data_IF_994786590449
#
_entry.id   IF_994786590449
#
_cell.length_a   1.000
_cell.length_b   1.000
_cell.length_c   1.000
_cell.angle_alpha   90.00
_cell.angle_beta   90.00
_cell.angle_gamma   90.00
#
_symmetry.space_group_name_H-M   'P 1'
#
loop_
_entity.id
_entity.type
_entity.pdbx_description
1 polymer ?
#
# COMPACT_ATOMS: atom_id res chain seq x y z
N UNK A 1 -0.82 7.12 -1.18
CA UNK A 1 -1.61 6.94 -2.19
C UNK A 1 -2.92 6.91 -1.49
N UNK A 2 -3.48 8.18 -2.97
CA UNK A 2 -5.09 8.61 -2.64
C UNK A 2 -5.69 7.49 -3.52
N UNK A 3 -7.30 7.74 -3.35
CA UNK A 3 -8.04 6.72 -3.63
C UNK A 3 -8.26 6.93 -5.26
N UNK A 4 -8.44 8.50 -5.37
CA UNK A 4 -8.25 9.20 -6.71
C UNK A 4 -6.85 9.00 -7.82
N UNK A 5 -6.20 8.12 -7.44
CA UNK A 5 -5.07 7.96 -8.09
C UNK A 5 -4.95 6.42 -7.77
N UNK A 6 -6.06 5.76 -7.51
CA UNK A 6 -6.32 4.43 -8.29
C UNK A 6 -6.96 4.38 -9.48
N UNK A 7 -7.07 3.32 -10.68
CA UNK A 7 -7.43 3.36 -11.77
C UNK A 7 -8.79 2.68 -11.62
N UNK A 8 -9.91 3.04 -11.75
CA UNK A 8 -11.04 1.75 -11.51
C UNK A 8 -11.23 1.87 -10.16
N UNK A 9 -12.16 0.58 -10.21
CA UNK A 9 -12.82 0.23 -8.87
C UNK A 9 -13.32 1.28 -7.99
N UNK A 10 -14.04 2.53 -8.02
CA UNK A 10 -15.02 3.49 -7.67
C UNK A 10 -15.65 2.57 -6.86
N UNK A 11 -16.94 1.97 -6.86
CA UNK A 11 -17.78 0.85 -6.24
C UNK A 11 -16.83 0.67 -5.08
N UNK A 12 -15.98 -0.19 -5.00
CA UNK A 12 -15.32 -1.03 -4.20
C UNK A 12 -14.53 -0.30 -3.16
N UNK A 13 -13.60 1.06 -3.52
CA UNK A 13 -13.40 2.21 -3.40
C UNK A 13 -14.28 2.54 -1.99
N UNK A 14 -15.54 3.29 -2.69
CA UNK A 14 -16.54 3.78 -1.62
C UNK A 14 -16.81 2.49 -0.39
N UNK A 15 -17.00 1.81 -1.03
CA UNK A 15 -17.45 0.35 -0.04
C UNK A 15 -16.35 0.47 1.16
N UNK A 16 -15.26 0.67 0.34
CA UNK A 16 -13.90 0.80 1.67
C UNK A 16 -13.95 1.97 2.73
N UNK A 17 -14.02 2.67 1.94
CA UNK A 17 -14.26 4.20 2.80
C UNK A 17 -15.34 4.36 3.76
N UNK A 18 -16.58 3.49 3.34
CA UNK A 18 -17.48 3.34 4.57
C UNK A 18 -17.61 2.64 5.58
N UNK A 19 -16.73 1.49 5.35
CA UNK A 19 -16.69 0.73 6.35
C UNK A 19 -15.57 1.64 7.57
N UNK A 20 -14.25 2.17 6.69
CA UNK A 20 -13.90 3.30 7.87
C UNK A 20 -14.50 3.97 8.94
N UNK A 21 -15.68 4.72 7.91
CA UNK A 21 -16.18 5.82 8.62
C UNK A 21 -17.69 5.32 9.35
N UNK A 22 -18.08 4.04 9.00
CA UNK A 22 -18.99 3.69 10.44
C UNK A 22 -18.16 2.61 11.56
N UNK A 23 -16.98 2.53 11.37
CA UNK A 23 -16.21 1.83 12.15
C UNK A 23 -16.17 -0.02 12.15
N UNK A 24 -16.56 -0.29 10.89
CA UNK A 24 -16.48 -1.54 10.71
C UNK A 24 -15.42 -2.23 9.54
N UNK A 25 -14.31 -2.13 10.05
CA UNK A 25 -13.26 -3.01 9.46
C UNK A 25 -12.72 -3.81 10.12
N UNK A 26 -12.85 -4.71 8.92
CA UNK A 26 -12.25 -6.07 9.52
C UNK A 26 -10.91 -6.35 9.71
N UNK A 27 -11.12 -7.21 10.85
CA UNK A 27 -9.62 -7.74 11.55
C UNK A 27 -8.21 -7.70 10.07
N UNK A 28 -8.77 -8.56 9.17
CA UNK A 28 -8.37 -9.02 8.20
C UNK A 28 -8.43 -8.54 6.60
N UNK A 29 -8.18 -8.74 5.93
CA UNK A 29 -8.79 -8.11 4.35
C UNK A 29 -7.96 -8.40 3.24
N UNK A 30 -8.77 -9.16 2.37
CA UNK A 30 -7.69 -9.54 1.38
C UNK A 30 -8.19 -8.90 -0.02
N UNK A 31 -7.10 -8.72 -0.46
CA UNK A 31 -7.52 -7.69 -1.78
C UNK A 31 -6.44 -8.79 -2.75
N UNK A 32 -7.57 -9.39 -3.87
CA UNK A 32 -6.98 -9.95 -4.57
C UNK A 32 -7.78 -9.70 -5.80
N UNK A 33 -6.92 -10.08 -7.08
CA UNK A 33 -6.56 -9.84 -8.52
C UNK A 33 -6.08 -10.43 -9.30
N UNK A 34 -5.74 -9.97 -10.44
CA UNK A 34 -5.07 -10.36 -11.56
C UNK A 34 -3.75 -9.00 -11.46
N UNK A 35 -2.90 -9.94 -11.80
CA UNK A 35 -1.81 -8.57 -11.53
C UNK A 35 -1.96 -7.57 -12.99
N UNK A 36 -1.61 -6.55 -12.59
CA UNK A 36 -1.77 -5.28 -12.90
C UNK A 36 -3.29 -4.52 -12.76
N UNK A 37 -4.24 -5.38 -11.79
CA UNK A 37 -6.11 -4.95 -12.18
C UNK A 37 -6.21 -4.18 -10.64
N UNK A 38 -4.42 -3.69 -9.88
CA UNK A 38 -4.83 -2.31 -8.63
C UNK A 38 -5.21 -3.40 -7.97
N UNK A 39 -5.05 -4.42 -6.89
CA UNK A 39 -4.95 -5.02 -5.82
C UNK A 39 -3.90 -4.42 -4.67
N UNK A 40 -3.40 -4.16 -4.91
CA UNK A 40 -2.01 -3.34 -4.43
C UNK A 40 -2.34 -1.98 -4.45
N UNK A 41 -2.88 -1.41 -5.53
CA UNK A 41 -2.84 0.17 -5.41
C UNK A 41 -4.20 0.17 -4.45
N UNK A 42 -5.13 -0.46 -4.55
CA UNK A 42 -6.18 -0.11 -3.82
C UNK A 42 -6.01 -0.50 -2.18
N UNK A 43 -5.13 -1.37 -2.24
CA UNK A 43 -4.73 -1.67 -0.64
C UNK A 43 -4.13 -0.47 0.11
N UNK A 44 -2.99 -0.02 -0.69
CA UNK A 44 -2.69 1.39 0.05
C UNK A 44 -3.54 2.49 0.14
N UNK A 45 -4.67 2.76 -0.93
CA UNK A 45 -5.33 3.96 -0.91
C UNK A 45 -6.04 3.77 0.59
N UNK A 46 -6.52 2.67 0.65
CA UNK A 46 -7.12 2.07 2.16
C UNK A 46 -6.48 2.10 3.18
N UNK A 47 -5.16 1.84 3.68
CA UNK A 47 -4.05 1.82 4.45
C UNK A 47 -4.04 3.25 4.59
N UNK A 48 -4.05 4.44 3.84
CA UNK A 48 -3.71 5.75 3.75
C UNK A 48 -4.79 5.78 4.36
N UNK A 49 -5.87 5.83 4.01
CA UNK A 49 -7.32 6.13 4.19
C UNK A 49 -7.37 5.89 5.96
N UNK A 50 -7.09 4.83 6.55
CA UNK A 50 -7.48 4.38 7.92
C UNK A 50 -6.66 4.78 8.37
N UNK A 51 -5.35 5.64 8.42
CA UNK A 51 -4.52 6.44 9.29
C UNK A 51 -4.55 7.68 8.90
N UNK A 52 -5.51 8.29 7.87
CA UNK A 52 -5.64 9.23 7.51
C UNK A 52 -6.23 10.28 9.04
N UNK A 53 -5.81 11.49 9.56
CA UNK A 53 -5.91 12.38 10.54
C UNK A 53 -7.39 12.68 10.39
N UNK A 54 -8.07 13.01 9.00
CA UNK A 54 -9.10 13.94 9.03
C UNK A 54 -9.40 13.51 7.52
N UNK A 55 -9.57 11.91 6.96
CA UNK A 55 -10.20 11.50 6.50
C UNK A 55 -11.63 11.94 5.64
N UNK A 56 -12.03 12.30 4.41
CA UNK A 56 -13.53 12.94 3.86
C UNK A 56 -14.12 11.74 3.58
N UNK A 57 -14.96 11.77 3.12
CA UNK A 57 -16.16 10.70 2.59
C UNK A 57 -15.86 10.40 1.27
N UNK A 58 -14.82 10.76 0.73
CA UNK A 58 -14.82 10.81 -1.03
C UNK A 58 -13.20 10.42 -0.61
N UNK A 59 -12.48 11.21 0.10
CA UNK A 59 -10.47 10.57 0.15
C UNK A 59 -9.89 10.30 0.96
N UNK A 60 -8.70 10.49 1.59
CA UNK A 60 -7.72 10.99 2.50
C UNK A 60 -7.52 12.54 2.26
N UNK A 61 -7.32 13.06 3.43
CA UNK A 61 -6.71 14.92 3.11
C UNK A 61 -5.89 14.82 1.89
N UNK A 62 -4.50 13.67 2.23
CA UNK A 62 -3.32 14.40 1.00
C UNK A 62 -2.58 15.37 1.94
N UNK A 63 -2.47 15.82 3.20
CA UNK A 63 -2.15 16.40 3.64
C UNK A 63 -1.89 16.74 5.17
N UNK A 64 -2.25 16.03 5.33
CA UNK A 64 -1.79 15.64 7.02
C UNK A 64 -0.10 15.02 6.75
N UNK A 65 0.27 14.80 8.56
CA UNK A 65 1.32 14.14 8.79
C UNK A 65 1.34 12.69 7.94
N UNK A 66 0.05 12.00 8.57
CA UNK A 66 0.22 10.52 8.22
C UNK A 66 0.17 10.47 6.90
N UNK A 67 -0.95 11.36 5.64
CA UNK A 67 -0.41 11.39 3.91
C UNK A 67 0.54 11.67 3.69
N UNK A 68 1.55 12.56 4.03
CA UNK A 68 2.79 12.85 3.72
C UNK A 68 3.52 11.50 3.68
N UNK A 69 3.82 11.10 5.11
CA UNK A 69 4.21 9.64 5.06
C UNK A 69 3.87 8.33 4.37
N UNK A 70 2.94 8.49 4.10
CA UNK A 70 2.43 7.17 3.16
C UNK A 70 2.95 8.31 1.54
N UNK A 71 2.67 9.15 1.27
CA UNK A 71 3.69 9.56 0.24
C UNK A 71 4.65 9.14 -0.12
N UNK A 72 5.68 9.60 1.24
CA UNK A 72 7.27 9.17 0.88
C UNK A 72 7.39 7.10 0.91
N UNK A 73 6.08 6.60 1.58
CA UNK A 73 6.57 5.24 1.92
C UNK A 73 7.10 4.89 3.10
N UNK A 74 6.75 5.99 4.29
CA UNK A 74 7.50 6.08 5.35
C UNK A 74 7.03 6.39 6.53
N UNK A 75 5.45 5.56 6.66
CA UNK A 75 4.43 5.52 7.38
C UNK A 75 4.96 4.74 8.26
N UNK A 76 5.11 5.20 9.74
CA UNK A 76 5.62 4.29 10.83
C UNK A 76 4.79 3.21 10.97
N UNK A 77 3.64 3.22 11.06
CA UNK A 77 2.82 2.28 11.24
C UNK A 77 2.37 1.19 10.03
N UNK A 78 2.86 1.85 8.58
CA UNK A 78 2.74 0.80 7.96
C UNK A 78 3.82 -0.25 7.48
N UNK A 79 3.79 -1.28 7.73
CA UNK A 79 4.63 -2.65 7.66
C UNK A 79 4.20 -3.33 6.25
N UNK A 80 5.19 -3.83 5.72
CA UNK A 80 5.88 -4.39 4.34
C UNK A 80 5.99 -5.73 4.52
N UNK A 81 5.41 -6.95 3.90
CA UNK A 81 5.41 -8.17 3.72
C UNK A 81 6.05 -8.25 2.09
N UNK A 82 6.91 -8.61 1.79
CA UNK A 82 7.12 -8.97 0.18
C UNK A 82 7.86 -10.25 -0.27
N UNK A 83 7.65 -10.81 -1.34
CA UNK A 83 9.37 -11.92 -1.65
C UNK A 83 10.16 -10.95 -1.70
N UNK A 84 11.23 -11.99 -1.08
CA UNK A 84 12.59 -11.59 -1.53
C UNK A 84 13.45 -12.85 -1.17
N UNK A 85 14.89 -12.63 -1.89
CA UNK A 85 15.81 -13.73 -1.69
C UNK A 85 16.64 -13.07 -0.46
N UNK A 86 17.55 -14.52 -0.27
CA UNK A 86 18.44 -13.88 0.92
C UNK A 86 19.68 -12.81 0.17
N UNK A 87 20.24 -12.16 1.06
CA UNK A 87 20.91 -11.10 0.33
C UNK A 87 22.40 -12.11 0.50
N UNK A 88 23.48 -11.43 -0.18
CA UNK A 88 24.88 -12.19 0.23
C UNK A 88 25.72 -11.81 1.43
N UNK A 89 26.01 -12.22 2.15
CA UNK A 89 26.47 -11.95 3.96
C UNK A 89 25.69 -12.39 5.06
N UNK A 90 24.34 -12.71 4.19
CA UNK A 90 23.19 -13.17 5.76
C UNK A 90 23.35 -14.48 6.22
N UNK A 91 23.38 -14.42 7.43
CA UNK A 91 22.89 -15.66 8.24
C UNK A 91 21.77 -16.53 7.94
N UNK A 92 20.55 -15.32 7.88
CA UNK A 92 19.10 -15.68 7.80
C UNK A 92 18.85 -14.96 6.25
N UNK A 93 17.55 -14.92 6.24
CA UNK A 93 17.11 -14.55 5.08
C UNK A 93 16.01 -13.20 5.99
N UNK A 94 16.14 -12.21 6.02
CA UNK A 94 15.21 -10.93 6.38
C UNK A 94 15.17 -9.97 4.88
N UNK A 95 14.03 -9.39 5.37
CA UNK A 95 13.71 -8.30 4.20
C UNK A 95 14.62 -6.94 4.63
N UNK A 96 15.11 -6.66 5.86
CA UNK A 96 15.94 -5.64 5.46
C UNK A 96 16.58 -4.85 4.35
N UNK A 97 17.82 -5.81 3.88
CA UNK A 97 18.46 -5.30 3.13
C UNK A 97 17.52 -4.77 1.64
N UNK A 98 16.57 -5.10 1.48
CA UNK A 98 15.42 -5.12 0.55
C UNK A 98 14.63 -4.13 0.32
N UNK A 99 14.50 -3.59 1.59
CA UNK A 99 13.53 -2.03 2.25
C UNK A 99 13.76 -1.14 1.24
N UNK A 100 14.65 -0.71 0.79
CA UNK A 100 15.05 0.72 0.15
C UNK A 100 14.66 0.33 -1.34
N UNK A 101 15.18 -0.97 -1.64
CA UNK A 101 14.45 -1.20 -3.33
C UNK A 101 12.87 -1.66 -3.35
N UNK A 102 12.25 -2.11 -2.27
CA UNK A 102 10.90 -1.66 -2.15
C UNK A 102 10.01 -0.91 -2.11
N UNK A 103 10.79 0.60 -1.58
CA UNK A 103 10.09 1.48 -1.14
C UNK A 103 10.34 2.50 -2.49
N UNK A 104 11.42 2.05 -4.04
CA UNK A 104 11.85 2.86 -4.72
C UNK A 104 10.81 2.50 -5.54
N UNK A 105 10.40 1.12 -5.61
CA UNK A 105 9.57 -0.11 -6.65
C UNK A 105 7.74 0.70 -6.39
N UNK A 106 7.72 0.83 -5.12
CA UNK A 106 6.54 1.60 -4.94
C UNK A 106 6.23 2.80 -5.38
N UNK A 107 7.36 3.37 -5.12
CA UNK A 107 6.92 5.23 -5.32
C UNK A 107 6.99 5.11 -7.13
N UNK A 108 7.60 4.60 -7.75
CA UNK A 108 7.26 4.37 -9.46
C UNK A 108 6.10 3.54 -9.61
N UNK A 109 5.31 2.82 -8.94
CA UNK A 109 3.75 2.65 -9.02
C UNK A 109 3.71 1.32 -8.23
N UNK A 110 2.11 1.17 -7.96
CA UNK A 110 1.78 -0.01 -6.79
C UNK A 110 1.48 -0.90 -8.20
N UNK A 111 1.36 -0.98 -9.37
CA UNK A 111 0.92 -1.84 -10.53
C UNK A 111 2.38 -3.09 -11.00
N UNK A 112 3.41 -3.11 -10.07
CA UNK A 112 4.18 -3.30 -9.95
C UNK A 112 3.88 -4.91 -10.33
N UNK A 113 4.56 -6.06 -10.72
CA UNK A 113 3.79 -7.50 -10.86
C UNK A 113 5.11 -8.21 -9.96
N UNK A 114 4.85 -9.19 -10.04
CA UNK A 114 5.78 -9.83 -8.78
C UNK A 114 7.51 -10.41 -9.63
N UNK A 115 7.03 -10.56 -11.14
CA UNK A 115 8.31 -11.23 -11.76
C UNK A 115 9.24 -9.62 -11.49
N UNK A 116 8.49 -7.92 -12.03
CA UNK A 116 8.89 -7.43 -12.24
C UNK A 116 9.54 -6.55 -10.73
N UNK A 117 8.80 -7.43 -9.85
CA UNK A 117 9.53 -6.79 -8.72
C UNK A 117 11.17 -7.84 -7.98
N UNK A 118 10.99 -9.04 -8.52
CA UNK A 118 11.91 -10.21 -7.94
C UNK A 118 13.23 -9.95 -9.22
N UNK A 119 13.04 -9.03 -10.36
CA UNK A 119 14.34 -8.56 -11.20
C UNK A 119 14.74 -7.27 -10.81
N UNK A 120 14.44 -6.63 -9.60
CA UNK A 120 14.99 -5.80 -8.87
C UNK A 120 15.85 -6.33 -7.74
N UNK A 121 15.43 -7.56 -7.30
CA UNK A 121 16.33 -7.75 -6.29
C UNK A 121 17.64 -8.53 -7.03
#
# INVERSE_FOLDING_TARGET
MLYAEVVGHEALGAKLRESVRSGRVAHAQLFEGQEGAGALALARAHAQYLTCEQPTEADSCGECTSCKAHAKMQHPDLHWCFPFFKADGQEKATSEPHQGTWREAMLEGPYLGVEDWLDRL
#
